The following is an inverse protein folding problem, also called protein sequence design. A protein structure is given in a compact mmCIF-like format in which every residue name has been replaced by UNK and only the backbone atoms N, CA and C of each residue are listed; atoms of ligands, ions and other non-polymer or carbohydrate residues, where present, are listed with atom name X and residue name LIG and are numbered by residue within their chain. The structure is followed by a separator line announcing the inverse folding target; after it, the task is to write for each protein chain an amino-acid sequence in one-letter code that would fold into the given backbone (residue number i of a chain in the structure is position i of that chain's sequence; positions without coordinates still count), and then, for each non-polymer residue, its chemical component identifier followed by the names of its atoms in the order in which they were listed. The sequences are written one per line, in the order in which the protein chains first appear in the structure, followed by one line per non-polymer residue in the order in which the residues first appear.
data_IF_379559540028
#
_entry.id   IF_379559540028
#
_cell.length_a   1.000
_cell.length_b   1.000
_cell.length_c   1.000
_cell.angle_alpha   90.00
_cell.angle_beta   90.00
_cell.angle_gamma   90.00
#
_symmetry.space_group_name_H-M   'P 1'
#
loop_
_entity.id
_entity.type
_entity.pdbx_description
1 polymer ?
#
# COMPACT_ATOMS: atom_id res chain seq x y z
N UNK A 1 -8.16 -48.85 28.53
CA UNK A 1 -7.98 -47.87 29.54
C UNK A 1 -7.61 -46.80 29.34
N UNK A 2 -8.92 -46.13 29.59
CA UNK A 2 -9.60 -44.60 29.23
C UNK A 2 -8.26 -43.47 29.75
N UNK A 3 -8.59 -42.29 28.37
CA UNK A 3 -8.47 -40.90 28.99
C UNK A 3 -9.15 -40.07 27.60
N UNK A 4 -10.41 -39.48 28.19
CA UNK A 4 -10.75 -38.14 28.33
C UNK A 4 -9.79 -37.10 28.49
N UNK A 5 -10.34 -36.26 27.69
CA UNK A 5 -11.53 -35.23 27.39
C UNK A 5 -10.76 -33.51 26.85
N UNK A 6 -11.37 -32.48 26.41
CA UNK A 6 -11.73 -30.95 26.68
C UNK A 6 -10.36 -30.58 25.86
N UNK A 7 -11.12 -29.36 24.94
CA UNK A 7 -11.82 -27.99 26.20
C UNK A 7 -12.33 -27.64 24.46
N UNK A 8 -13.51 -26.99 24.68
CA UNK A 8 -14.72 -26.16 24.01
C UNK A 8 -14.67 -24.94 24.55
N UNK A 9 -14.74 -23.55 23.77
CA UNK A 9 -15.72 -22.55 23.81
C UNK A 9 -14.99 -21.09 24.38
N UNK A 10 -14.70 -20.06 23.24
CA UNK A 10 -14.17 -19.33 23.61
C UNK A 10 -15.43 -18.20 22.83
N UNK A 11 -16.33 -17.11 23.43
CA UNK A 11 -16.86 -16.42 23.03
C UNK A 11 -16.97 -15.29 24.12
N UNK A 12 -16.79 -14.48 23.77
CA UNK A 12 -16.82 -13.01 23.96
C UNK A 12 -16.45 -11.68 23.23
N UNK A 13 -18.05 -11.01 23.23
CA UNK A 13 -17.48 -9.45 22.71
C UNK A 13 -19.29 -8.94 22.61
N UNK A 14 -19.79 -8.45 23.67
CA UNK A 14 -21.14 -8.24 23.66
C UNK A 14 -21.43 -6.36 23.23
N UNK A 15 -21.45 -6.12 22.14
CA UNK A 15 -22.45 -4.75 22.35
C UNK A 15 -21.57 -3.02 22.26
N UNK A 16 -20.80 -2.49 21.50
CA UNK A 16 -20.84 -1.01 21.83
C UNK A 16 -22.26 -0.68 20.73
N UNK A 17 -23.31 0.13 21.64
CA UNK A 17 -24.65 0.83 21.36
C UNK A 17 -23.95 2.04 22.57
N UNK A 18 -23.98 3.14 21.78
CA UNK A 18 -24.65 4.30 22.42
C UNK A 18 -24.67 5.57 21.62
N UNK A 19 -24.93 6.07 21.00
CA UNK A 19 -25.30 7.38 19.98
C UNK A 19 -25.42 7.89 20.99
N UNK A 20 -25.06 9.29 21.03
CA UNK A 20 -25.57 10.88 21.71
C UNK A 20 -24.51 11.70 20.58
N UNK A 21 -25.23 12.45 19.79
CA UNK A 21 -26.40 13.15 19.55
C UNK A 21 -26.66 14.64 19.75
N UNK A 22 -25.99 16.36 19.05
CA UNK A 22 -26.43 16.87 19.70
C UNK A 22 -24.97 17.78 20.59
N UNK A 23 -24.66 19.20 20.19
CA UNK A 23 -25.73 20.25 19.50
C UNK A 23 -24.84 21.36 19.90
N UNK A 24 -24.51 22.36 18.69
CA UNK A 24 -23.94 23.69 19.06
C UNK A 24 -24.41 24.73 18.57
N UNK A 25 -25.36 25.20 18.72
CA UNK A 25 -26.28 26.80 18.48
C UNK A 25 -26.37 27.88 19.91
N UNK A 26 -26.25 28.90 19.68
CA UNK A 26 -26.99 30.22 20.48
C UNK A 26 -25.79 29.78 21.75
N UNK A 27 -25.51 31.52 21.92
CA UNK A 27 -26.09 32.69 21.89
C UNK A 27 -25.64 33.88 22.26
N UNK A 28 -25.96 35.11 22.04
CA UNK A 28 -25.18 36.48 21.96
C UNK A 28 -25.08 36.98 22.68
N UNK A 29 -24.58 38.48 22.68
CA UNK A 29 -24.76 40.08 23.86
C UNK A 29 -23.86 40.23 24.77
N UNK A 30 -24.14 41.70 25.05
CA UNK A 30 -24.04 42.86 24.21
C UNK A 30 -23.31 44.27 24.96
N UNK A 31 -23.40 45.30 23.81
CA UNK A 31 -23.08 46.88 24.62
C UNK A 31 -21.93 47.10 24.88
N UNK A 32 -21.16 47.65 24.27
CA UNK A 32 -20.90 49.66 24.71
C UNK A 32 -21.06 50.87 23.63
N UNK A 33 -22.11 51.67 23.53
CA UNK A 33 -21.35 53.23 22.29
C UNK A 33 -20.60 54.15 22.80
N UNK A 34 -20.29 54.52 22.35
CA UNK A 34 -19.37 55.73 22.15
C UNK A 34 -18.94 56.69 20.80
N UNK A 35 -19.45 57.71 20.44
CA UNK A 35 -19.74 58.90 19.49
C UNK A 35 -19.07 59.83 20.20
N UNK A 36 -17.59 60.31 19.07
CA UNK A 36 -17.37 61.32 18.89
C UNK A 36 -16.50 61.91 18.01
N UNK A 37 -16.82 63.16 16.97
CA UNK A 37 -16.43 63.74 16.16
C UNK A 37 -15.35 63.98 16.29
N UNK A 38 -14.42 64.77 15.10
CA UNK A 38 -13.30 65.09 15.25
C UNK A 38 -12.24 64.53 14.41
N UNK A 39 -11.88 65.63 13.19
CA UNK A 39 -10.92 65.61 12.34
C UNK A 39 -10.02 64.63 11.78
N UNK A 40 -9.78 64.94 10.75
CA UNK A 40 -9.07 64.45 9.22
C UNK A 40 -7.31 65.99 9.48
N UNK A 41 -6.45 65.39 9.52
CA UNK A 41 -5.99 65.54 8.32
C UNK A 41 -4.70 63.72 8.01
N UNK A 42 -4.44 64.14 6.31
CA UNK A 42 -3.32 62.79 6.18
C UNK A 42 -1.94 62.38 7.09
N UNK A 43 -1.74 61.29 7.08
CA UNK A 43 -0.28 61.18 6.63
C UNK A 43 -0.54 59.71 6.06
N UNK A 44 0.22 59.08 4.82
CA UNK A 44 0.80 58.59 3.99
C UNK A 44 1.11 57.18 4.64
N UNK A 45 0.55 55.69 4.60
CA UNK A 45 1.34 54.59 4.61
C UNK A 45 2.51 54.33 3.95
N UNK A 46 3.64 53.70 4.19
CA UNK A 46 4.47 53.27 3.46
C UNK A 46 4.44 52.35 2.05
N UNK A 47 5.12 52.09 0.86
CA UNK A 47 4.89 51.15 -0.04
C UNK A 47 4.77 49.72 0.34
N UNK A 48 3.70 48.95 0.00
CA UNK A 48 3.43 47.34 0.10
C UNK A 48 4.17 47.06 -1.03
N UNK A 49 5.25 45.96 -0.62
CA UNK A 49 6.07 45.28 -1.50
C UNK A 49 4.52 44.47 -2.12
N UNK A 50 4.80 44.73 -3.66
CA UNK A 50 3.80 43.59 -4.31
C UNK A 50 4.03 42.73 -4.11
N UNK A 51 3.45 41.59 -4.22
CA UNK A 51 2.90 40.69 -4.73
C UNK A 51 3.62 39.77 -6.18
N UNK A 52 4.56 39.19 -6.08
CA UNK A 52 4.98 38.28 -6.89
C UNK A 52 4.38 37.83 -7.47
N UNK A 53 3.95 37.55 -8.24
CA UNK A 53 2.69 36.78 -9.58
C UNK A 53 3.95 35.14 -9.16
N UNK A 54 2.58 33.93 -8.46
CA UNK A 54 3.78 33.07 -9.28
C UNK A 54 4.44 32.54 -10.45
N UNK A 55 5.78 32.08 -10.55
CA UNK A 55 6.24 31.74 -11.72
C UNK A 55 5.47 30.65 -12.32
N UNK A 56 5.20 30.50 -13.26
CA UNK A 56 4.40 28.74 -13.66
C UNK A 56 5.14 27.78 -13.12
N UNK A 57 5.12 26.88 -12.70
CA UNK A 57 5.87 25.68 -13.04
C UNK A 57 5.61 24.68 -13.75
N UNK A 58 7.15 24.74 -14.57
CA UNK A 58 6.89 23.78 -15.76
C UNK A 58 6.21 22.64 -15.25
N UNK A 59 5.43 21.84 -16.33
CA UNK A 59 5.28 20.57 -15.93
C UNK A 59 6.14 19.28 -15.86
N UNK A 60 6.21 18.55 -15.08
CA UNK A 60 7.47 17.85 -14.97
C UNK A 60 7.29 17.06 -15.89
N UNK A 61 8.19 16.83 -16.58
CA UNK A 61 8.61 15.75 -17.21
C UNK A 61 7.65 14.81 -17.09
N UNK A 62 7.74 13.66 -18.34
CA UNK A 62 7.30 11.67 -18.23
C UNK A 62 8.39 11.79 -17.37
N UNK A 63 8.77 10.75 -16.68
CA UNK A 63 9.83 9.97 -15.90
C UNK A 63 9.55 8.78 -16.62
N UNK A 64 10.31 8.94 -17.96
CA UNK A 64 10.72 7.97 -18.72
C UNK A 64 11.26 6.84 -17.71
N UNK A 65 10.46 5.70 -17.75
CA UNK A 65 10.37 4.45 -17.19
C UNK A 65 12.12 3.78 -17.06
N UNK A 66 12.79 4.09 -15.93
CA UNK A 66 14.35 3.86 -16.74
C UNK A 66 14.46 2.19 -16.33
N UNK A 67 14.58 1.74 -17.95
CA UNK A 67 15.16 0.05 -18.29
C UNK A 67 16.42 -0.01 -17.52
N UNK A 68 15.72 -0.51 -16.21
CA UNK A 68 17.12 -0.56 -15.13
C UNK A 68 17.45 -1.99 -15.35
N UNK A 69 18.51 -2.41 -15.64
CA UNK A 69 18.98 -3.92 -16.16
C UNK A 69 18.25 -4.35 -17.43
N UNK A 70 17.72 -3.86 -18.25
CA UNK A 70 16.68 -4.70 -19.38
C UNK A 70 15.17 -4.96 -19.07
N UNK A 71 14.78 -4.44 -18.24
CA UNK A 71 13.52 -4.43 -17.47
C UNK A 71 12.20 -3.25 -17.37
N UNK A 72 11.44 -3.49 -18.08
CA UNK A 72 10.60 -2.42 -19.03
C UNK A 72 9.36 -2.20 -17.28
N UNK A 73 8.94 -1.38 -16.39
CA UNK A 73 8.45 -1.32 -15.95
C UNK A 73 6.98 -1.01 -16.64
N UNK A 74 5.52 -2.07 -16.32
CA UNK A 74 4.30 -2.27 -16.82
C UNK A 74 3.76 -1.09 -15.64
N UNK A 75 3.65 -1.43 -14.19
CA UNK A 75 3.10 -0.34 -13.43
C UNK A 75 4.22 -0.40 -12.47
N UNK A 76 3.66 0.46 -11.30
CA UNK A 76 5.08 0.35 -9.75
C UNK A 76 3.66 0.86 -8.82
N UNK A 77 4.43 0.05 -7.65
CA UNK A 77 3.77 0.85 -6.47
C UNK A 77 2.18 1.11 -6.24
N UNK A 78 1.13 -0.60 -7.00
CA UNK A 78 -0.08 -0.45 -7.45
C UNK A 78 -0.60 -1.33 -5.77
N UNK A 79 -0.97 -0.45 -5.25
CA UNK A 79 -1.85 -1.54 -3.78
C UNK A 79 -2.77 -2.33 -4.25
N UNK A 80 -2.89 -3.63 -4.18
CA UNK A 80 -4.06 -4.55 -3.97
C UNK A 80 -4.87 -5.27 -2.78
N UNK A 81 -5.59 -5.76 -2.45
CA UNK A 81 -6.27 -5.81 -1.11
C UNK A 81 -7.07 -7.18 -1.69
N UNK A 82 -6.35 -8.53 -1.06
CA UNK A 82 -7.62 -9.52 -0.77
C UNK A 82 -8.14 -9.58 0.56
N UNK A 83 -9.53 -9.25 0.30
CA UNK A 83 -10.34 -10.05 1.42
C UNK A 83 -10.13 -11.12 2.11
N UNK A 84 -9.71 -12.22 1.75
CA UNK A 84 -9.76 -13.65 2.23
C UNK A 84 -8.82 -14.42 1.16
N UNK A 85 -8.54 -15.81 1.43
CA UNK A 85 -7.87 -16.67 0.98
C UNK A 85 -8.64 -17.37 -0.24
N UNK A 86 -9.91 -16.51 -0.66
CA UNK A 86 -10.62 -17.07 -1.74
C UNK A 86 -10.24 -16.21 -2.96
N UNK A 87 -9.27 -15.00 -2.56
CA UNK A 87 -8.76 -14.27 -3.34
C UNK A 87 -7.25 -14.61 -3.27
N UNK A 88 -6.81 -14.39 -4.80
CA UNK A 88 -5.21 -14.09 -4.92
C UNK A 88 -5.03 -12.81 -6.00
N UNK A 89 -3.52 -12.82 -6.08
CA UNK A 89 -3.27 -11.32 -7.30
C UNK A 89 -2.62 -12.10 -8.34
N UNK A 90 -3.16 -11.51 -9.12
CA UNK A 90 -2.87 -11.58 -10.54
C UNK A 90 -1.63 -10.16 -11.00
N UNK A 91 -0.81 -10.09 -10.97
CA UNK A 91 0.18 -9.83 -11.16
C UNK A 91 0.63 -8.78 -12.63
N UNK A 92 0.24 -9.99 -13.79
CA UNK A 92 0.48 -9.14 -14.92
C UNK A 92 -0.75 -8.22 -15.40
N UNK A 93 -1.68 -8.62 -14.84
CA UNK A 93 -2.92 -7.34 -14.87
C UNK A 93 -3.10 -6.60 -13.79
N UNK A 94 -2.33 -6.66 -12.81
CA UNK A 94 -2.16 -5.37 -11.66
C UNK A 94 -4.01 -5.80 -10.70
N UNK A 95 -4.65 -7.12 -10.55
CA UNK A 95 -5.78 -7.01 -10.19
C UNK A 95 -6.11 -7.96 -9.21
N UNK A 96 -6.99 -8.38 -8.25
CA UNK A 96 -7.08 -9.30 -7.13
C UNK A 96 -8.53 -9.98 -8.11
N UNK A 97 -7.81 -10.99 -8.11
CA UNK A 97 -9.01 -12.69 -8.92
C UNK A 97 -9.23 -13.37 -7.63
N UNK A 98 -10.40 -14.50 -8.29
CA UNK A 98 -10.50 -15.50 -7.30
C UNK A 98 -9.54 -16.38 -7.53
N UNK A 99 -8.77 -16.94 -6.40
CA UNK A 99 -7.94 -17.79 -5.90
C UNK A 99 -7.66 -19.32 -6.53
N UNK A 100 -6.98 -20.40 -7.16
CA UNK A 100 -6.28 -21.50 -8.07
C UNK A 100 -7.50 -20.77 -9.42
N UNK A 101 -7.24 -19.88 -9.70
CA UNK A 101 -7.84 -19.63 -11.64
C UNK A 101 -6.34 -19.26 -12.17
N UNK A 102 -6.43 -20.10 -13.36
CA UNK A 102 -4.98 -19.47 -13.86
C UNK A 102 -4.64 -18.41 -14.35
N UNK A 103 -5.02 -17.40 -13.87
CA UNK A 103 -4.92 -15.85 -13.93
C UNK A 103 -4.02 -15.50 -12.37
N UNK A 104 -4.11 -15.74 -11.29
CA UNK A 104 -3.91 -15.52 -10.11
C UNK A 104 -1.97 -16.89 -9.79
N UNK A 105 -1.30 -15.02 -9.73
CA UNK A 105 0.34 -15.65 -9.16
C UNK A 105 0.30 -16.00 -8.06
N UNK A 106 -0.24 -15.25 -6.91
CA UNK A 106 0.09 -15.25 -5.48
C UNK A 106 -1.32 -15.83 -5.15
N UNK A 107 -1.41 -16.58 -4.15
CA UNK A 107 -2.56 -17.26 -3.31
C UNK A 107 -2.50 -16.75 -1.63
N UNK A 108 -3.12 -16.22 -0.86
CA UNK A 108 -2.87 -16.13 0.24
C UNK A 108 -3.58 -17.48 0.68
N UNK A 109 -2.73 -17.94 2.16
CA UNK A 109 -3.21 -18.90 3.11
C UNK A 109 -2.49 -19.01 4.46
N UNK A 110 -3.42 -19.93 5.03
CA UNK A 110 -2.80 -19.92 6.41
C UNK A 110 -1.43 -19.43 7.06
N UNK A 111 -0.28 -19.89 6.25
CA UNK A 111 0.70 -19.86 6.55
C UNK A 111 1.83 -18.66 5.92
N UNK A 112 1.21 -18.29 4.57
CA UNK A 112 1.75 -17.58 3.93
C UNK A 112 1.15 -17.29 2.37
N UNK A 113 2.18 -17.02 1.47
CA UNK A 113 1.76 -16.60 0.04
C UNK A 113 2.14 -18.18 -0.51
N UNK A 114 1.21 -18.66 -1.39
CA UNK A 114 1.51 -19.59 -2.18
C UNK A 114 1.27 -18.89 -3.55
N UNK A 115 2.12 -19.28 -3.96
CA UNK A 115 2.75 -18.79 -5.45
C UNK A 115 2.71 -19.79 -6.47
N UNK A 116 2.69 -20.09 -7.42
CA UNK A 116 2.79 -21.00 -9.40
C UNK A 116 3.80 -21.11 -9.25
N UNK A 117 4.10 -22.62 -9.64
CA UNK A 117 5.18 -23.62 -9.87
C UNK A 117 6.03 -22.93 -10.93
N UNK A 118 5.21 -21.95 -12.05
CA UNK A 118 6.18 -21.65 -13.19
C UNK A 118 7.28 -20.25 -12.69
N UNK A 119 6.66 -20.02 -11.28
CA UNK A 119 7.71 -19.10 -10.78
C UNK A 119 8.78 -19.36 -10.01
N UNK A 120 9.48 -18.95 -9.98
CA UNK A 120 10.79 -18.66 -8.70
C UNK A 120 10.57 -17.42 -7.88
N UNK A 121 10.89 -17.43 -6.71
CA UNK A 121 10.46 -16.73 -5.13
C UNK A 121 12.11 -16.10 -4.74
N UNK A 122 12.08 -14.78 -4.66
CA UNK A 122 13.41 -14.00 -3.72
C UNK A 122 12.43 -13.24 -2.79
N UNK A 123 13.31 -13.93 -1.37
CA UNK A 123 12.71 -12.81 -0.15
C UNK A 123 13.68 -12.08 -0.08
N UNK A 124 13.55 -10.06 0.15
CA UNK A 124 14.67 -9.30 -0.31
C UNK A 124 15.58 -9.27 1.55
N UNK A 125 16.53 -9.19 1.59
CA UNK A 125 17.61 -8.89 2.34
C UNK A 125 17.69 -7.32 2.53
N UNK A 126 17.29 -6.45 1.54
CA UNK A 126 17.54 -4.82 1.43
C UNK A 126 16.56 -4.24 0.61
N UNK A 127 16.31 -3.10 1.23
CA UNK A 127 15.04 -2.46 0.76
C UNK A 127 15.76 -0.86 0.58
N UNK A 128 14.94 -0.37 -0.95
CA UNK A 128 14.29 -0.97 -1.88
C UNK A 128 15.33 -1.72 -2.98
N UNK A 129 14.24 -2.99 -3.26
CA UNK A 129 14.98 -3.54 -4.61
C UNK A 129 14.00 -3.01 -5.89
N UNK A 130 15.26 -3.26 -6.74
CA UNK A 130 15.05 -2.87 -8.31
C UNK A 130 15.05 -4.62 -8.95
N UNK A 131 14.14 -4.31 -10.28
CA UNK A 131 14.05 -6.11 -10.54
C UNK A 131 15.06 -6.44 -11.23
N UNK A 132 16.07 -6.22 -11.57
CA UNK A 132 16.95 -6.47 -11.92
C UNK A 132 17.64 -7.00 -10.55
N UNK A 133 17.58 -6.24 -9.32
CA UNK A 133 17.99 -6.74 -7.71
C UNK A 133 17.61 -8.25 -7.37
N UNK A 134 16.00 -7.91 -7.95
CA UNK A 134 15.31 -9.24 -7.78
C UNK A 134 15.60 -10.35 -8.66
N UNK A 135 15.86 -10.42 -10.36
CA UNK A 135 16.58 -10.97 -11.04
C UNK A 135 17.69 -12.03 -10.29
N UNK A 136 18.71 -10.88 -9.51
CA UNK A 136 19.52 -11.58 -8.82
C UNK A 136 19.42 -12.23 -8.18
N UNK A 137 18.73 -11.99 -7.46
CA UNK A 137 18.40 -12.25 -6.20
C UNK A 137 17.81 -13.96 -6.33
N UNK A 138 16.91 -14.30 -7.07
CA UNK A 138 16.45 -15.29 -7.68
C UNK A 138 17.47 -16.43 -7.83
N UNK A 139 18.22 -15.98 -8.93
CA UNK A 139 19.22 -17.12 -9.46
C UNK A 139 20.23 -17.48 -8.49
N UNK A 140 20.60 -16.70 -7.05
CA UNK A 140 21.68 -16.76 -6.49
C UNK A 140 21.25 -17.67 -4.99
N UNK A 141 19.68 -17.33 -4.58
CA UNK A 141 19.05 -17.50 -3.34
C UNK A 141 17.90 -18.02 -3.67
N UNK A 142 16.88 -18.24 -4.40
CA UNK A 142 16.06 -18.44 -4.82
C UNK A 142 14.79 -19.09 -3.22
N UNK A 143 14.03 -18.71 -3.23
CA UNK A 143 13.32 -19.03 -1.75
C UNK A 143 12.23 -20.20 -2.09
N UNK A 144 11.97 -20.96 -1.44
CA UNK A 144 11.36 -22.54 -1.19
C UNK A 144 9.90 -21.68 -0.87
N UNK A 145 9.37 -20.61 -0.47
CA UNK A 145 8.01 -20.63 0.46
C UNK A 145 8.39 -19.35 0.54
N UNK A 146 7.33 -18.72 0.64
CA UNK A 146 6.96 -17.09 1.01
C UNK A 146 6.19 -17.13 2.65
N UNK A 147 6.52 -17.93 3.54
CA UNK A 147 6.23 -18.03 4.96
C UNK A 147 6.24 -16.48 5.81
N UNK A 148 4.80 -16.22 6.44
CA UNK A 148 4.46 -15.00 7.37
C UNK A 148 5.49 -14.65 8.18
N UNK A 149 6.10 -15.72 8.67
CA UNK A 149 6.88 -15.13 9.83
C UNK A 149 8.26 -14.31 9.27
N UNK A 150 8.29 -14.68 7.68
CA UNK A 150 9.56 -13.84 7.12
C UNK A 150 9.02 -12.69 6.53
N UNK A 151 7.54 -12.60 6.49
CA UNK A 151 6.81 -11.24 5.66
C UNK A 151 6.03 -10.77 6.24
N UNK A 152 7.19 -9.73 7.29
CA UNK A 152 6.51 -8.89 8.07
C UNK A 152 6.02 -7.68 7.15
N UNK A 153 4.93 -6.96 7.99
CA UNK A 153 4.64 -5.37 6.61
C UNK A 153 5.49 -4.82 7.00
N UNK A 154 5.91 -4.11 5.61
CA UNK A 154 7.30 -3.47 4.96
C UNK A 154 8.30 -4.57 3.88
N UNK A 155 8.34 -5.79 4.91
CA UNK A 155 8.95 -6.73 3.93
C UNK A 155 8.56 -6.62 2.56
N UNK A 156 9.80 -6.67 1.69
CA UNK A 156 10.00 -7.00 0.05
C UNK A 156 10.24 -8.76 -0.21
N UNK A 157 9.60 -8.88 -1.10
CA UNK A 157 10.12 -9.81 -1.77
C UNK A 157 9.91 -9.99 -3.39
N UNK A 158 10.46 -10.98 -3.83
CA UNK A 158 10.05 -10.97 -5.60
C UNK A 158 9.81 -12.59 -5.64
N UNK A 159 9.42 -11.95 -7.04
CA UNK A 159 8.74 -13.48 -8.05
C UNK A 159 8.93 -13.20 -9.35
N UNK A 160 9.45 -13.94 -9.71
CA UNK A 160 10.08 -14.17 -11.30
C UNK A 160 9.40 -15.28 -12.09
N UNK A 161 8.81 -15.02 -13.36
CA UNK A 161 8.06 -15.71 -14.02
C UNK A 161 9.26 -16.48 -14.59
N UNK A 162 9.31 -18.00 -14.76
CA UNK A 162 10.77 -18.72 -15.31
C UNK A 162 10.29 -18.44 -17.02
N UNK A 163 9.54 -18.34 -17.50
CA UNK A 163 9.40 -19.11 -19.09
C UNK A 163 9.73 -17.24 -19.77
N UNK A 164 8.68 -15.86 -19.45
CA UNK A 164 9.18 -14.84 -20.01
C UNK A 164 10.09 -14.04 -19.34
N UNK A 165 10.58 -14.45 -17.92
CA UNK A 165 11.48 -13.35 -17.63
C UNK A 165 10.68 -12.23 -16.50
N UNK A 166 9.43 -12.46 -16.91
CA UNK A 166 8.84 -10.61 -15.84
C UNK A 166 9.13 -11.26 -14.45
N UNK A 167 9.20 -10.00 -13.79
CA UNK A 167 9.29 -9.69 -12.42
C UNK A 167 8.13 -8.82 -11.76
N UNK A 168 7.72 -9.46 -10.77
CA UNK A 168 6.99 -8.40 -10.01
C UNK A 168 8.31 -8.22 -8.20
N UNK A 169 7.96 -7.25 -7.97
CA UNK A 169 8.97 -6.65 -6.71
C UNK A 169 7.90 -6.29 -5.68
N UNK A 170 7.58 -7.08 -4.73
CA UNK A 170 6.05 -6.71 -3.98
C UNK A 170 6.55 -6.91 -2.36
N UNK A 171 5.84 -5.52 -2.05
CA UNK A 171 6.08 -5.08 -0.42
C UNK A 171 4.50 -6.04 0.02
N UNK A 172 4.96 -5.95 1.43
CA UNK A 172 3.77 -5.94 2.23
C UNK A 172 3.31 -5.66 2.77
N UNK A 173 2.08 -4.66 2.73
CA UNK A 173 1.69 -3.85 3.59
C UNK A 173 1.29 -3.82 4.64
N UNK A 174 -0.03 -5.26 4.56
CA UNK A 174 -0.32 -6.02 5.87
C UNK A 174 -0.65 -7.13 5.79
N UNK A 175 -1.10 -8.31 6.72
CA UNK A 175 -1.85 -9.38 6.54
C UNK A 175 -2.49 -9.50 7.85
N UNK A 176 -3.57 -10.19 7.74
CA UNK A 176 -4.35 -10.81 9.23
C UNK A 176 -4.63 -12.13 8.71
N UNK A 177 -3.73 -12.68 9.85
CA UNK A 177 -3.82 -14.62 9.61
C UNK A 177 -5.77 -15.35 10.15
N UNK A 178 -5.92 -14.21 11.21
CA UNK A 178 -7.24 -14.77 11.03
C UNK A 178 -8.76 -14.50 10.20
N UNK A 179 -8.35 -13.34 8.98
CA UNK A 179 -9.33 -13.14 8.03
C UNK A 179 -8.69 -14.17 6.60
N UNK A 180 -7.42 -14.46 6.57
CA UNK A 180 -6.26 -14.58 5.98
C UNK A 180 -6.49 -13.08 4.33
N UNK A 181 -6.67 -11.82 5.00
CA UNK A 181 -6.91 -10.84 4.17
C UNK A 181 -4.70 -10.51 4.13
N UNK A 182 -5.26 -9.65 3.18
CA UNK A 182 -3.74 -9.72 2.80
C UNK A 182 -3.95 -8.03 1.60
N UNK A 183 -2.87 -7.23 2.38
CA UNK A 183 -2.49 -5.90 1.24
C UNK A 183 -0.88 -5.71 0.65
N UNK A 184 -0.92 -5.65 -0.68
CA UNK A 184 0.80 -5.86 -1.19
C UNK A 184 0.75 -4.51 -1.99
N UNK A 185 1.78 -3.64 -2.07
CA UNK A 185 2.25 -3.14 -2.90
C UNK A 185 2.92 -3.55 -3.88
N UNK A 186 2.59 -3.72 -5.26
CA UNK A 186 3.70 -4.26 -6.70
C UNK A 186 3.90 -3.33 -7.52
N UNK A 187 4.74 -3.85 -7.72
CA UNK A 187 4.98 -3.88 -9.11
C UNK A 187 5.72 -4.28 -10.05
N UNK A 188 5.43 -4.56 -11.42
CA UNK A 188 5.44 -5.59 -12.44
C UNK A 188 5.99 -5.10 -13.74
N UNK A 189 7.58 -5.87 -13.81
CA UNK A 189 8.34 -5.07 -14.96
C UNK A 189 8.78 -6.07 -15.42
N UNK A 190 8.57 -6.41 -16.80
CA UNK A 190 8.51 -6.96 -18.23
C UNK A 190 9.93 -7.15 -18.34
N UNK A 191 10.85 -8.43 -18.73
CA UNK A 191 11.91 -8.13 -19.35
C UNK A 191 12.15 -8.04 -21.03
N UNK A 192 12.86 -6.94 -21.23
CA UNK A 192 12.94 -6.71 -22.83
C UNK A 192 14.48 -6.60 -23.43
N UNK A 193 15.31 -8.09 -22.81
CA UNK A 193 16.49 -8.18 -23.26
C UNK A 193 17.24 -9.52 -23.77
#
# INVERSE_FOLDING_TARGET
MTLLAGTAGGLALMRSLQQDTGGTSQQAGPAASGTRSGDRPSSSPPSDPRPSSPRPSAPASPQESASAGGYLAVYENRELASPSADYGFDLPNGRVAPSGTSATFADPTADGLRVDTDFDMYVGRSDPLTAQQCSDGVDRSPAAHLAWADLPAGRVFCVRNRKDRSIGVVRIVSHDTGSDAVRLSIGYYRYEG
#
